data_IF_293201295306
#
_entry.id   IF_293201295306
#
_cell.length_a   1.000
_cell.length_b   1.000
_cell.length_c   1.000
_cell.angle_alpha   90.00
_cell.angle_beta   90.00
_cell.angle_gamma   90.00
#
_symmetry.space_group_name_H-M   'P 1'
#
loop_
_entity.id
_entity.type
_entity.pdbx_description
1 polymer ?
#
# COMPACT_ATOMS: atom_id res chain seq x y z
N UNK A 1 6.83 9.76 15.10
CA UNK A 1 5.85 8.34 15.38
C UNK A 1 6.99 7.21 16.45
N UNK A 2 5.99 6.51 17.46
CA UNK A 2 6.89 5.63 17.91
C UNK A 2 7.69 4.72 17.60
N UNK A 3 8.64 4.29 18.49
CA UNK A 3 10.32 3.21 17.35
C UNK A 3 9.23 1.73 17.26
N UNK A 4 8.40 1.61 18.33
CA UNK A 4 7.53 0.20 17.90
C UNK A 4 7.15 0.24 16.66
N UNK A 5 6.35 1.12 16.15
CA UNK A 5 5.73 1.48 15.03
C UNK A 5 6.63 1.33 13.78
N UNK A 6 7.67 2.32 14.22
CA UNK A 6 8.98 2.35 12.97
C UNK A 6 9.50 0.93 12.47
N UNK A 7 9.63 0.50 13.92
CA UNK A 7 9.81 -1.30 13.80
C UNK A 7 9.57 -1.68 13.04
N UNK A 8 7.98 -2.10 13.06
CA UNK A 8 7.11 -2.68 12.24
C UNK A 8 7.14 -2.48 10.75
N UNK A 9 6.46 -0.97 10.75
CA UNK A 9 6.63 -0.63 9.02
C UNK A 9 7.84 -1.07 8.26
N UNK A 10 9.05 -1.18 9.16
CA UNK A 10 10.40 -1.82 8.61
C UNK A 10 10.56 -3.20 8.63
N UNK A 11 9.78 -4.04 9.13
CA UNK A 11 10.08 -5.59 9.15
C UNK A 11 9.05 -6.58 8.79
N UNK A 12 7.40 -5.89 9.39
CA UNK A 12 6.05 -6.22 8.54
C UNK A 12 6.32 -6.58 7.38
N UNK A 13 4.54 -7.12 7.20
CA UNK A 13 4.48 -7.64 5.65
C UNK A 13 2.78 -7.88 5.71
N UNK A 14 2.25 -7.94 6.39
CA UNK A 14 1.11 -8.40 6.39
C UNK A 14 0.36 -7.18 7.24
N UNK A 15 -0.72 -6.34 6.83
CA UNK A 15 -1.66 -5.77 7.04
C UNK A 15 -3.10 -5.77 7.36
N UNK A 16 -3.99 -5.45 7.71
CA UNK A 16 -5.47 -4.66 7.33
C UNK A 16 -5.28 -3.09 7.20
N UNK A 17 -6.13 -2.88 5.77
CA UNK A 17 -6.32 -1.55 5.81
C UNK A 17 -7.94 -0.89 5.96
N UNK A 18 -8.45 -0.31 6.19
CA UNK A 18 -10.05 0.16 6.26
C UNK A 18 -10.34 1.37 5.30
N UNK A 19 -11.08 1.03 4.25
CA UNK A 19 -11.18 2.14 3.25
C UNK A 19 -13.09 2.72 3.52
N UNK A 20 -12.95 3.79 2.66
CA UNK A 20 -14.50 3.76 2.42
C UNK A 20 -14.54 3.46 1.15
N UNK A 21 -15.98 2.65 1.05
CA UNK A 21 -16.20 1.96 -0.46
C UNK A 21 -17.16 3.24 -1.21
N UNK A 22 -16.42 3.18 -1.88
CA UNK A 22 -16.86 4.05 -3.26
C UNK A 22 -18.28 4.17 -3.52
N UNK A 23 -18.78 3.18 -3.39
CA UNK A 23 -20.09 3.14 -3.88
C UNK A 23 -21.50 3.49 -2.61
N UNK A 24 -20.74 2.61 -1.96
CA UNK A 24 -21.79 2.73 -0.24
C UNK A 24 -21.30 3.45 0.66
N UNK A 25 -19.82 4.35 0.81
CA UNK A 25 -19.60 5.14 1.73
C UNK A 25 -19.45 3.96 3.30
N UNK A 26 -19.19 3.08 3.04
CA UNK A 26 -19.24 2.13 4.12
C UNK A 26 -18.01 1.52 4.38
N UNK A 27 -17.04 1.25 5.66
CA UNK A 27 -16.39 0.91 5.89
C UNK A 27 -16.02 -0.70 5.26
N UNK A 28 -14.97 -0.50 4.53
CA UNK A 28 -14.49 -1.95 4.32
C UNK A 28 -12.99 -1.79 4.57
N UNK A 29 -12.73 -3.70 5.56
CA UNK A 29 -11.58 -3.73 5.86
C UNK A 29 -10.72 -5.24 5.16
N UNK A 30 -9.59 -4.96 4.65
CA UNK A 30 -8.88 -6.07 3.71
C UNK A 30 -7.92 -6.43 4.11
N UNK A 31 -7.54 -7.34 4.57
CA UNK A 31 -5.96 -7.50 4.57
C UNK A 31 -5.18 -7.46 3.05
N UNK A 32 -4.07 -7.42 3.32
CA UNK A 32 -3.20 -6.99 2.12
C UNK A 32 -1.73 -6.54 2.73
N UNK A 33 -0.89 -6.85 1.80
CA UNK A 33 0.62 -6.54 1.99
C UNK A 33 1.15 -5.48 1.89
N UNK A 34 2.19 -4.78 2.71
CA UNK A 34 2.70 -3.68 2.31
C UNK A 34 4.15 -3.31 1.88
N UNK A 35 4.36 -2.60 1.28
CA UNK A 35 6.42 -2.66 0.80
C UNK A 35 6.80 -1.49 1.65
N UNK A 36 7.90 -1.74 2.17
CA UNK A 36 8.76 -0.36 2.55
C UNK A 36 10.36 -0.50 1.67
N UNK A 37 9.96 0.71 0.85
CA UNK A 37 11.17 1.13 0.08
C UNK A 37 11.85 2.39 0.55
N UNK A 38 13.09 1.91 1.03
CA UNK A 38 13.70 3.32 1.80
C UNK A 38 13.25 4.04 2.78
N UNK A 39 12.28 3.11 3.54
CA UNK A 39 11.44 3.95 4.68
C UNK A 39 10.63 4.69 4.30
N UNK A 40 10.19 4.20 2.44
CA UNK A 40 8.96 5.09 2.19
C UNK A 40 7.91 3.60 2.21
N UNK A 41 6.54 3.57 2.18
CA UNK A 41 5.71 3.00 2.20
C UNK A 41 4.41 2.47 1.47
N UNK A 42 4.45 1.70 0.39
CA UNK A 42 3.57 1.32 -0.86
C UNK A 42 2.97 0.25 -0.28
N UNK A 43 1.63 0.50 -0.81
CA UNK A 43 0.37 -0.76 -1.37
C UNK A 43 0.25 -0.80 -3.12
N UNK A 44 0.78 -2.50 -3.42
CA UNK A 44 0.57 -2.59 -4.36
C UNK A 44 -0.26 -4.39 -4.67
N UNK A 45 -0.71 -4.46 -5.99
CA UNK A 45 -0.86 -5.89 -5.97
C UNK A 45 -0.64 -6.51 -7.30
N UNK A 46 -1.15 -7.46 -7.59
CA UNK A 46 -1.03 -8.26 -9.60
C UNK A 46 -1.87 -7.18 -10.31
N UNK A 47 -1.19 -7.44 -11.37
CA UNK A 47 -2.60 -6.14 -11.96
C UNK A 47 -3.85 -6.64 -12.36
N UNK A 48 -4.87 -5.79 -12.65
CA UNK A 48 -6.18 -5.53 -12.69
C UNK A 48 -7.02 -4.70 -11.36
N UNK A 49 -7.93 -4.70 -11.50
CA UNK A 49 -8.97 -3.84 -10.49
C UNK A 49 -9.35 -4.07 -9.39
N UNK A 50 -8.94 -3.31 -8.45
CA UNK A 50 -9.40 -3.81 -7.32
C UNK A 50 -10.29 -2.40 -6.21
N UNK A 51 -11.19 -3.33 -5.54
CA UNK A 51 -11.68 -2.85 -4.67
C UNK A 51 -11.23 -1.62 -3.89
N UNK A 52 -10.02 -1.93 -3.07
CA UNK A 52 -9.74 -0.89 -2.38
C UNK A 52 -8.99 0.04 -2.92
N UNK A 53 -8.52 -0.17 -4.20
CA UNK A 53 -7.78 0.96 -4.91
C UNK A 53 -8.86 1.99 -5.63
N UNK A 54 -9.87 1.98 -6.12
CA UNK A 54 -10.85 2.50 -6.16
C UNK A 54 -11.55 2.91 -5.34
N UNK A 55 -11.56 2.55 -3.83
CA UNK A 55 -11.88 3.29 -2.47
C UNK A 55 -11.09 4.21 -2.78
N UNK A 56 -9.79 4.14 -2.42
CA UNK A 56 -9.09 5.11 -2.09
C UNK A 56 -8.84 6.34 -3.06
N UNK A 57 -9.00 5.88 -4.71
CA UNK A 57 -8.87 6.56 -5.14
C UNK A 57 -10.27 8.21 -5.35
N UNK A 58 -11.68 7.39 -4.61
CA UNK A 58 -12.24 8.18 -4.17
C UNK A 58 -12.23 8.72 -3.12
N UNK A 59 -11.77 8.12 -1.77
CA UNK A 59 -11.20 8.55 -0.52
C UNK A 59 -10.34 8.21 -0.49
N UNK A 60 -8.88 9.12 -0.16
CA UNK A 60 -7.70 8.73 -0.41
C UNK A 60 -7.32 8.69 1.42
N UNK A 61 -8.03 9.32 2.29
CA UNK A 61 -7.39 9.17 4.30
C UNK A 61 -8.07 7.41 4.23
N UNK A 62 -7.53 6.76 4.70
CA UNK A 62 -7.78 5.61 5.50
C UNK A 62 -7.12 4.92 6.86
N UNK A 63 -7.26 4.18 7.35
CA UNK A 63 -7.03 3.55 8.42
C UNK A 63 -5.97 2.70 7.62
N UNK A 64 -4.95 2.59 8.27
CA UNK A 64 -3.27 1.56 8.03
C UNK A 64 -3.51 0.29 9.49
N UNK A 65 -3.78 -0.28 9.40
CA UNK A 65 -3.94 -1.69 10.62
C UNK A 65 -2.54 -2.44 10.91
N UNK A 66 -1.48 -2.15 11.42
CA UNK A 66 -0.38 -3.34 11.73
C UNK A 66 -1.13 -4.03 12.40
N UNK A 67 -0.61 -5.44 13.01
CA UNK A 67 -1.32 -6.92 13.04
C UNK A 67 -0.47 -7.44 13.59
N UNK A 68 1.00 -7.54 12.75
CA UNK A 68 2.39 -8.41 12.95
C UNK A 68 2.89 -8.72 14.24
N UNK A 69 4.03 -7.50 14.45
CA UNK A 69 4.66 -7.50 15.44
C UNK A 69 4.34 -6.49 16.48
N UNK A 70 3.50 -5.58 16.02
CA UNK A 70 2.44 -4.79 17.05
C UNK A 70 1.16 -5.06 16.38
N UNK A 71 0.21 -4.48 17.51
CA UNK A 71 -1.00 -3.67 16.99
C UNK A 71 -1.25 -2.17 17.33
N UNK A 72 -1.89 -1.93 16.09
CA UNK A 72 -1.82 -0.36 15.98
C UNK A 72 -2.71 0.18 15.24
N UNK A 73 -3.30 0.97 14.98
CA UNK A 73 -4.37 1.73 14.06
C UNK A 73 -3.61 3.23 13.62
N UNK A 74 -3.03 3.15 12.56
CA UNK A 74 -2.57 4.64 11.76
C UNK A 74 -3.87 5.15 11.06
N UNK A 75 -3.97 6.21 11.09
CA UNK A 75 -4.50 7.32 10.56
C UNK A 75 -3.53 7.38 9.24
N UNK A 76 -3.93 7.24 7.93
CA UNK A 76 -3.53 6.93 6.66
C UNK A 76 -3.74 7.84 5.23
N UNK A 77 -2.89 8.22 4.35
CA UNK A 77 -3.07 8.60 3.60
C UNK A 77 -3.11 8.42 2.27
N UNK A 78 -3.51 8.40 1.02
CA UNK A 78 -3.01 7.28 0.00
C UNK A 78 -3.03 8.15 -1.24
N UNK A 79 -2.04 7.76 -1.86
CA UNK A 79 -1.21 8.51 -3.27
C UNK A 79 -1.27 7.96 -4.59
N UNK A 80 -1.74 8.31 -5.44
CA UNK A 80 -1.79 6.70 -6.49
C UNK A 80 -0.42 7.42 -7.37
N UNK A 81 0.29 6.18 -7.39
CA UNK A 81 1.86 6.57 -8.29
C UNK A 81 1.53 6.61 -9.80
N UNK A 82 1.09 7.33 -10.46
CA UNK A 82 0.55 7.35 -12.07
C UNK A 82 1.66 7.57 -12.76
N UNK A 83 3.12 8.03 -12.36
CA UNK A 83 3.76 8.62 -13.54
C UNK A 83 4.87 7.49 -13.79
N UNK A 84 4.69 7.41 -15.34
CA UNK A 84 5.22 5.30 -15.61
C UNK A 84 7.06 5.19 -15.06
N UNK A 85 7.56 6.50 -15.44
CA UNK A 85 8.80 5.82 -14.30
C UNK A 85 8.92 5.62 -13.25
N UNK A 86 7.84 6.48 -12.63
CA UNK A 86 8.23 6.62 -11.03
C UNK A 86 7.76 4.86 -10.62
N UNK A 87 6.78 4.52 -11.18
CA UNK A 87 5.93 3.46 -11.13
C UNK A 87 7.01 2.30 -11.22
N UNK A 88 7.94 2.12 -12.68
CA UNK A 88 8.56 1.60 -12.82
C UNK A 88 9.98 1.42 -11.61
N UNK A 89 10.15 2.40 -11.39
CA UNK A 89 11.56 2.62 -10.23
C UNK A 89 10.95 1.91 -8.97
N UNK A 90 9.80 1.98 -8.51
CA UNK A 90 9.34 1.45 -6.98
C UNK A 90 8.95 0.15 -6.97
N UNK A 91 8.37 -0.20 -8.33
CA UNK A 91 7.95 -1.51 -8.88
C UNK A 91 9.57 -2.62 -8.81
N UNK A 92 10.35 -1.99 -9.53
CA UNK A 92 11.16 -2.71 -9.43
C UNK A 92 11.53 -3.48 -8.19
N UNK A 93 11.77 -2.05 -7.26
CA UNK A 93 12.42 -2.49 -6.03
C UNK A 93 11.64 -3.58 -5.36
N UNK A 94 10.79 -3.65 -5.54
CA UNK A 94 9.37 -4.41 -4.55
C UNK A 94 9.69 -5.75 -5.49
N UNK A 95 9.37 -5.81 -6.39
CA UNK A 95 9.66 -7.30 -7.57
C UNK A 95 11.30 -7.91 -7.22
N UNK A 96 11.86 -7.19 -7.10
CA UNK A 96 13.58 -7.33 -7.19
C UNK A 96 13.46 -8.23 -5.28
N UNK A 97 12.99 -8.05 -4.64
CA UNK A 97 13.02 -8.25 -2.92
C UNK A 97 12.14 -9.66 -3.05
N UNK A 98 10.85 -9.81 -4.28
CA UNK A 98 10.06 -10.94 -4.44
C UNK A 98 10.72 -12.02 -5.34
N UNK A 99 11.53 -11.45 -5.25
CA UNK A 99 12.51 -12.34 -7.05
C UNK A 99 11.35 -12.58 -8.06
N UNK A 100 10.65 -11.91 -8.42
CA UNK A 100 9.31 -11.66 -9.65
C UNK A 100 9.96 -10.54 -10.34
N UNK A 101 10.84 -10.31 -10.82
CA UNK A 101 11.17 -9.34 -11.76
C UNK A 101 10.90 -9.42 -13.01
N UNK A 102 10.68 -10.52 -13.82
CA UNK A 102 10.11 -10.99 -14.70
C UNK A 102 8.64 -10.51 -14.83
N UNK A 103 8.00 -10.31 -13.33
CA UNK A 103 6.68 -9.50 -13.85
C UNK A 103 6.44 -8.20 -14.21
N UNK A 104 8.05 -7.47 -14.12
CA UNK A 104 7.83 -5.29 -13.65
C UNK A 104 6.98 -4.81 -14.81
N UNK A 105 6.96 -5.45 -16.54
CA UNK A 105 6.63 -4.65 -17.42
C UNK A 105 4.91 -4.72 -16.98
N UNK A 106 4.41 -5.78 -16.88
CA UNK A 106 2.95 -6.24 -16.98
C UNK A 106 2.62 -5.22 -15.79
N UNK A 107 3.32 -5.00 -14.48
CA UNK A 107 3.38 -4.68 -13.46
C UNK A 107 3.31 -2.94 -13.22
N UNK A 108 4.09 -2.40 -13.71
CA UNK A 108 3.82 -1.01 -14.49
C UNK A 108 2.95 -0.70 -15.53
N UNK A 109 2.06 -1.69 -15.88
CA UNK A 109 1.16 -1.53 -16.66
C UNK A 109 -0.18 -1.52 -16.39
N UNK A 110 -0.33 -1.99 -15.45
CA UNK A 110 -1.35 -2.23 -14.87
C UNK A 110 -1.97 -2.57 -13.39
N UNK A 111 -0.89 -2.82 -12.54
CA UNK A 111 -1.02 -3.03 -10.88
C UNK A 111 -1.48 -1.41 -10.40
N UNK A 112 -2.10 -1.65 -9.65
CA UNK A 112 -2.67 -0.72 -8.50
C UNK A 112 -1.49 -0.33 -7.74
N UNK A 113 -1.30 1.02 -7.35
CA UNK A 113 0.11 1.41 -7.25
C UNK A 113 0.13 2.77 -5.88
N UNK A 114 -0.08 2.70 -4.80
CA UNK A 114 -0.34 4.10 -3.76
C UNK A 114 0.53 4.15 -2.82
N UNK A 115 1.20 4.99 -2.72
CA UNK A 115 2.19 5.65 -1.62
C UNK A 115 1.67 6.03 0.11
N UNK A 116 2.11 5.77 0.06
CA UNK A 116 1.04 5.85 1.85
C UNK A 116 1.66 7.05 3.00
N UNK A 117 0.95 8.15 3.52
CA UNK A 117 1.89 8.62 3.83
C UNK A 117 0.68 8.47 5.83
N UNK A 118 1.25 8.95 7.14
CA UNK A 118 0.80 9.49 8.13
C UNK A 118 0.91 10.42 8.78
N UNK A 119 -0.36 10.31 9.65
CA UNK A 119 -0.70 11.52 10.42
C UNK A 119 0.08 11.46 11.05
N UNK A 120 0.98 12.57 11.85
CA UNK A 120 1.94 12.58 13.11
C UNK A 120 1.00 13.42 14.05
#
# INVERSE_FOLDING_TARGET
MDERIRAALARDRTIDITTIGCRTGQPRRTEIWFHNVEGRIYITGTPGKRDWYANLLAHPGFTFHLKQSVTADLPARATPVTDPDERRAILARILGRLGRTDQLDARVAGSPLVAVTFAD
#
